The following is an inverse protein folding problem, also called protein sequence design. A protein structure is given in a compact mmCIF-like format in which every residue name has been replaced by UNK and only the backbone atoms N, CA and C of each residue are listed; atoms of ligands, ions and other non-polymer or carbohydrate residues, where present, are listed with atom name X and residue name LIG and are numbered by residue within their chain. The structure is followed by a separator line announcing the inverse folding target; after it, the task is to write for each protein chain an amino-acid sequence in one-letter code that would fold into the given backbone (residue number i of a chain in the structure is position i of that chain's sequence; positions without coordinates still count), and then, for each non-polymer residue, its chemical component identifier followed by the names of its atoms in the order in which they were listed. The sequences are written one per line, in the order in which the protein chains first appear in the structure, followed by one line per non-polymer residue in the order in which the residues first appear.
data_IF_738596164342
#
_entry.id   IF_738596164342
#
_cell.length_a   1.000
_cell.length_b   1.000
_cell.length_c   1.000
_cell.angle_alpha   90.00
_cell.angle_beta   90.00
_cell.angle_gamma   90.00
#
_symmetry.space_group_name_H-M   'P 1'
#
loop_
_entity.id
_entity.type
_entity.pdbx_description
1 polymer ?
#
# COMPACT_ATOMS: atom_id res chain seq x y z
N UNK A 1 -10.97 -16.53 -69.52
CA UNK A 1 -10.25 -15.09 -68.77
C UNK A 1 -11.21 -15.72 -67.55
N UNK A 2 -10.35 -16.11 -66.41
CA UNK A 2 -10.28 -16.42 -65.20
C UNK A 2 -9.25 -15.32 -64.53
N UNK A 3 -10.05 -14.76 -63.16
CA UNK A 3 -8.80 -14.02 -62.07
C UNK A 3 -8.54 -15.39 -61.45
N UNK A 4 -7.47 -14.83 -61.22
CA UNK A 4 -6.00 -15.28 -60.17
C UNK A 4 -6.66 -15.23 -58.88
N UNK A 5 -6.55 -16.28 -57.73
CA UNK A 5 -6.40 -16.03 -56.41
C UNK A 5 -5.37 -15.91 -56.30
N UNK A 6 -4.85 -15.07 -55.31
CA UNK A 6 -3.63 -14.74 -54.28
C UNK A 6 -3.47 -15.19 -52.99
N UNK A 7 -3.14 -16.20 -53.05
CA UNK A 7 -2.76 -16.40 -51.46
C UNK A 7 -1.61 -15.12 -50.48
N UNK A 8 -2.52 -15.32 -49.30
CA UNK A 8 -2.19 -14.48 -48.42
C UNK A 8 -1.56 -15.15 -46.80
N UNK A 9 0.01 -14.43 -47.17
CA UNK A 9 0.95 -15.05 -46.51
C UNK A 9 0.85 -14.94 -44.72
N UNK A 10 1.12 -15.61 -43.74
CA UNK A 10 1.40 -15.54 -42.41
C UNK A 10 2.65 -14.74 -42.11
N UNK A 11 2.40 -13.40 -40.97
CA UNK A 11 3.09 -13.45 -40.24
C UNK A 11 3.29 -13.14 -38.97
N UNK A 12 3.71 -14.00 -37.75
CA UNK A 12 4.09 -13.89 -36.73
C UNK A 12 3.45 -12.22 -36.15
N UNK A 13 2.96 -12.26 -34.43
CA UNK A 13 2.46 -11.05 -34.03
C UNK A 13 4.09 -11.43 -33.18
N UNK A 14 5.01 -10.67 -33.21
CA UNK A 14 6.14 -10.42 -31.93
C UNK A 14 5.72 -9.76 -31.10
N UNK A 15 5.48 -9.40 -29.93
CA UNK A 15 5.25 -8.92 -28.34
C UNK A 15 5.96 -7.76 -28.73
N UNK A 16 5.33 -6.50 -28.43
CA UNK A 16 6.05 -5.19 -28.19
C UNK A 16 6.03 -4.94 -26.69
N UNK A 17 7.47 -3.97 -26.47
CA UNK A 17 8.31 -4.02 -25.03
C UNK A 17 7.30 -3.41 -24.56
N UNK A 18 7.01 -3.26 -23.35
CA UNK A 18 6.32 -2.00 -21.85
C UNK A 18 7.92 -0.61 -22.06
N UNK A 19 7.36 0.36 -22.55
CA UNK A 19 8.24 1.80 -22.47
C UNK A 19 7.93 1.76 -20.84
N UNK A 20 9.12 2.42 -20.11
CA UNK A 20 9.26 3.34 -19.38
C UNK A 20 8.59 4.12 -19.14
N UNK A 21 7.78 4.62 -17.90
CA UNK A 21 7.15 5.96 -17.67
C UNK A 21 7.85 7.12 -16.64
N UNK A 22 8.88 7.50 -16.35
CA UNK A 22 9.34 8.43 -15.41
C UNK A 22 8.85 9.45 -15.74
N UNK A 23 7.80 10.26 -14.13
CA UNK A 23 7.50 11.24 -14.26
C UNK A 23 7.82 12.53 -13.61
N UNK A 24 8.18 13.51 -14.55
CA UNK A 24 8.53 15.05 -14.34
C UNK A 24 7.65 15.77 -13.12
N UNK A 25 8.11 16.21 -12.29
CA UNK A 25 7.43 17.05 -11.34
C UNK A 25 7.71 17.12 -9.97
N UNK A 26 9.24 18.58 -10.90
CA UNK A 26 10.22 19.20 -9.39
C UNK A 26 10.51 20.00 -10.65
N UNK A 27 10.20 21.57 -11.03
CA UNK A 27 11.22 22.74 -11.39
C UNK A 27 10.74 23.91 -10.75
N UNK A 28 11.69 23.66 -9.82
CA UNK A 28 11.56 24.87 -8.38
C UNK A 28 13.40 25.57 -9.31
N UNK A 29 13.28 27.29 -9.91
CA UNK A 29 14.38 27.94 -9.97
C UNK A 29 14.47 28.71 -8.73
N UNK A 30 15.79 28.18 -8.42
CA UNK A 30 17.00 29.75 -7.12
C UNK A 30 16.94 30.18 -8.05
N UNK A 31 16.82 31.47 -7.09
CA UNK A 31 18.04 32.98 -7.13
C UNK A 31 17.30 33.70 -5.69
N UNK A 32 18.71 33.91 -4.99
CA UNK A 32 18.98 34.98 -4.47
C UNK A 32 19.30 35.15 -2.76
N UNK A 33 20.47 34.97 -2.64
CA UNK A 33 20.77 35.10 -1.21
C UNK A 33 20.92 36.63 -0.30
N UNK A 34 20.57 36.47 0.59
CA UNK A 34 21.17 37.83 1.84
C UNK A 34 19.93 38.53 2.32
N UNK A 35 19.78 39.31 2.90
CA UNK A 35 20.38 38.86 4.61
C UNK A 35 19.53 39.99 5.44
N UNK A 36 19.32 39.54 6.45
CA UNK A 36 18.95 40.54 7.72
C UNK A 36 18.00 40.38 8.94
N UNK A 37 18.82 39.98 10.33
CA UNK A 37 18.14 40.00 11.44
C UNK A 37 16.56 39.84 11.85
N UNK A 38 16.74 39.04 13.20
CA UNK A 38 16.45 39.52 14.59
C UNK A 38 14.89 39.28 14.84
N UNK A 39 14.32 38.12 15.63
CA UNK A 39 14.18 38.46 17.09
C UNK A 39 13.16 37.11 17.81
N UNK A 40 13.82 36.81 18.22
CA UNK A 40 13.01 35.57 19.17
C UNK A 40 11.50 36.10 19.99
N UNK A 41 10.48 35.23 20.36
CA UNK A 41 10.41 34.78 21.63
C UNK A 41 9.68 33.42 21.37
N UNK A 42 9.81 32.35 22.51
CA UNK A 42 9.36 31.52 23.58
C UNK A 42 8.31 30.63 23.53
N UNK A 43 8.74 29.26 22.95
CA UNK A 43 8.24 27.75 23.26
C UNK A 43 6.99 28.09 24.31
N UNK A 44 5.82 27.54 23.74
CA UNK A 44 5.45 26.42 24.91
C UNK A 44 5.83 24.77 24.65
N UNK A 45 5.21 24.55 25.46
CA UNK A 45 5.92 22.85 26.29
C UNK A 45 5.64 21.78 25.03
N UNK A 46 6.61 20.86 25.11
CA UNK A 46 6.72 19.51 24.47
C UNK A 46 6.13 18.55 25.09
N UNK A 47 4.94 18.40 25.44
CA UNK A 47 3.89 17.49 25.71
C UNK A 47 5.25 15.37 25.57
N UNK A 48 5.63 15.09 26.58
CA UNK A 48 6.55 14.24 26.55
C UNK A 48 5.22 12.97 25.99
N UNK A 49 5.37 12.03 25.05
CA UNK A 49 4.19 11.42 24.18
C UNK A 49 5.74 9.90 24.89
N UNK A 50 5.76 9.07 25.72
CA UNK A 50 6.78 8.45 25.30
C UNK A 50 6.67 7.50 23.44
N UNK A 51 7.75 7.46 23.01
CA UNK A 51 8.46 7.26 21.95
C UNK A 51 8.72 6.15 22.05
N UNK A 52 7.47 5.07 21.73
CA UNK A 52 7.52 3.23 21.69
C UNK A 52 8.79 3.44 20.22
N UNK A 53 9.82 3.06 20.90
CA UNK A 53 11.27 2.87 20.08
C UNK A 53 11.10 1.20 19.27
N UNK A 54 10.70 1.72 18.05
CA UNK A 54 10.38 -0.02 17.36
C UNK A 54 11.81 -0.25 16.79
N UNK A 55 12.37 -1.19 17.55
CA UNK A 55 13.55 -1.85 17.01
C UNK A 55 13.25 -2.19 15.50
N UNK A 56 14.13 -1.36 14.42
CA UNK A 56 14.28 -2.02 13.12
C UNK A 56 15.47 -2.53 12.24
N UNK A 57 15.27 -3.81 12.43
CA UNK A 57 16.05 -4.40 11.84
C UNK A 57 17.00 -4.70 10.00
N UNK A 58 17.26 -4.17 9.89
CA UNK A 58 17.88 -3.83 8.32
C UNK A 58 18.78 -5.44 7.91
N UNK A 59 18.46 -5.53 6.79
CA UNK A 59 19.03 -6.39 6.16
C UNK A 59 18.54 -6.68 4.26
N UNK A 60 19.55 -7.60 3.62
CA UNK A 60 19.24 -7.59 2.32
C UNK A 60 19.32 -8.83 2.15
N UNK A 61 18.44 -9.33 0.57
CA UNK A 61 17.97 -10.59 -0.55
C UNK A 61 18.57 -10.81 -1.32
N UNK A 62 18.72 -11.80 -1.59
CA UNK A 62 19.06 -12.27 -3.55
C UNK A 62 18.05 -11.45 -4.08
N UNK A 63 18.66 -10.76 -4.83
CA UNK A 63 17.54 -10.52 -6.01
C UNK A 63 17.84 -10.22 -7.24
N UNK A 64 17.54 -10.60 -8.28
CA UNK A 64 18.42 -10.10 -9.72
C UNK A 64 19.89 -10.67 -9.48
N UNK A 65 20.53 -9.76 -10.60
CA UNK A 65 21.80 -10.05 -10.40
C UNK A 65 22.39 -8.47 -10.11
N UNK A 66 23.09 -8.74 -9.05
CA UNK A 66 23.51 -7.57 -8.46
C UNK A 66 22.59 -6.26 -8.30
N UNK A 67 21.48 -6.96 -7.71
CA UNK A 67 20.53 -5.84 -7.49
C UNK A 67 19.62 -6.00 -5.93
N UNK A 68 20.60 -6.76 -4.70
CA UNK A 68 19.92 -7.55 -3.67
C UNK A 68 18.62 -6.40 -3.34
N UNK A 69 17.52 -6.70 -2.84
CA UNK A 69 16.45 -6.58 -2.05
C UNK A 69 17.09 -5.95 -0.54
N UNK A 70 16.60 -4.59 -0.28
CA UNK A 70 16.78 -4.43 1.09
C UNK A 70 15.70 -4.05 1.33
N UNK A 71 15.49 -5.01 2.97
CA UNK A 71 14.21 -5.45 3.77
C UNK A 71 14.46 -4.21 5.17
N UNK A 72 13.55 -4.33 5.65
CA UNK A 72 13.76 -4.00 6.98
C UNK A 72 12.29 -4.83 7.96
N UNK A 73 12.90 -5.38 9.11
CA UNK A 73 11.97 -6.02 9.72
C UNK A 73 11.58 -4.91 11.04
N UNK A 74 10.61 -5.20 11.18
CA UNK A 74 10.01 -4.08 12.66
C UNK A 74 8.81 -5.30 13.57
N UNK A 75 9.10 -4.94 14.55
CA UNK A 75 8.46 -6.07 15.41
C UNK A 75 9.13 -7.12 16.53
N UNK A 76 8.61 -8.00 17.42
CA UNK A 76 9.16 -8.45 18.23
C UNK A 76 9.24 -10.21 17.79
N UNK A 77 7.94 -10.43 17.11
CA UNK A 77 7.79 -11.82 16.60
C UNK A 77 9.21 -12.09 15.16
N UNK A 78 9.51 -13.55 15.29
CA UNK A 78 10.87 -13.63 13.76
C UNK A 78 10.27 -14.12 12.75
N UNK A 79 8.98 -14.38 12.84
CA UNK A 79 7.96 -14.72 12.01
C UNK A 79 6.93 -13.65 11.09
N UNK A 80 7.65 -12.78 10.38
CA UNK A 80 6.47 -11.97 9.61
C UNK A 80 4.91 -12.08 9.84
N UNK A 81 4.19 -11.32 9.75
CA UNK A 81 2.45 -11.62 9.23
C UNK A 81 2.20 -11.22 8.37
N UNK A 82 2.56 -9.99 7.62
CA UNK A 82 3.20 -9.41 6.84
C UNK A 82 3.96 -8.83 5.91
N UNK A 83 4.57 -8.90 4.48
CA UNK A 83 5.50 -8.57 3.77
C UNK A 83 4.92 -7.32 2.89
N UNK A 84 5.52 -6.69 2.96
CA UNK A 84 4.63 -5.12 3.01
C UNK A 84 6.10 -4.36 1.66
N UNK A 85 5.29 -3.35 0.63
CA UNK A 85 5.86 -2.62 0.14
C UNK A 85 5.59 -1.11 -0.32
N UNK A 86 6.49 -0.19 0.11
CA UNK A 86 5.63 1.18 0.04
C UNK A 86 5.12 1.51 -1.35
N UNK A 87 4.69 2.70 -1.64
CA UNK A 87 3.82 3.24 -3.47
C UNK A 87 5.36 3.26 -4.45
N UNK A 88 4.80 4.14 -5.18
CA UNK A 88 5.76 4.90 -6.58
C UNK A 88 6.42 5.96 -5.77
N UNK A 89 7.51 6.25 -6.49
CA UNK A 89 8.26 7.21 -6.14
C UNK A 89 8.78 7.06 -4.81
N UNK A 90 8.23 6.67 -3.81
CA UNK A 90 8.83 6.12 -2.54
C UNK A 90 9.81 5.70 -2.02
N UNK A 91 9.92 5.18 -0.93
CA UNK A 91 11.04 3.93 -0.71
C UNK A 91 11.10 3.64 0.96
N UNK A 92 11.37 2.75 1.59
CA UNK A 92 11.64 2.30 3.16
C UNK A 92 11.45 3.77 4.29
N UNK A 93 12.50 4.76 3.70
CA UNK A 93 11.85 5.85 4.83
C UNK A 93 10.69 6.78 4.27
N UNK A 94 9.96 6.98 3.62
CA UNK A 94 8.95 7.65 3.51
C UNK A 94 7.97 7.53 4.82
N UNK A 95 7.69 8.51 4.94
CA UNK A 95 7.04 8.52 6.44
C UNK A 95 5.88 7.78 6.59
N UNK A 96 4.80 8.03 5.36
CA UNK A 96 3.63 7.08 5.12
C UNK A 96 3.72 5.68 5.11
N UNK A 97 4.99 4.82 4.91
CA UNK A 97 5.44 3.84 4.65
C UNK A 97 5.88 3.47 6.43
N UNK A 98 6.83 4.24 6.95
CA UNK A 98 7.61 4.22 8.58
C UNK A 98 6.56 4.02 9.49
N UNK A 99 5.30 5.27 9.68
CA UNK A 99 4.64 5.22 10.38
C UNK A 99 3.16 3.88 10.25
N UNK A 100 2.90 3.38 9.21
CA UNK A 100 2.18 2.61 8.97
C UNK A 100 3.27 1.38 9.84
N UNK A 101 3.94 1.15 9.18
CA UNK A 101 5.05 -0.38 9.67
C UNK A 101 5.61 -0.12 11.16
N UNK A 102 5.50 1.04 11.67
CA UNK A 102 5.18 1.07 13.03
C UNK A 102 4.33 1.07 14.24
N UNK A 103 3.43 1.45 13.74
CA UNK A 103 1.92 1.01 14.41
C UNK A 103 1.29 -0.21 14.18
N UNK A 104 2.11 -1.42 12.64
CA UNK A 104 1.61 -2.59 12.46
C UNK A 104 2.48 -3.01 13.78
N UNK A 105 4.02 -2.47 13.87
CA UNK A 105 4.49 -3.51 15.05
C UNK A 105 4.38 -3.43 16.35
N UNK A 106 3.86 -2.33 16.77
CA UNK A 106 3.03 -2.41 18.16
C UNK A 106 2.17 -3.71 18.39
N UNK A 107 1.60 -4.29 17.37
CA UNK A 107 1.10 -5.84 17.66
C UNK A 107 1.91 -6.82 16.83
N UNK A 108 1.75 -6.46 16.38
CA UNK A 108 2.37 -8.20 15.15
C UNK A 108 4.17 -7.76 14.26
N UNK A 109 4.76 -8.72 13.80
CA UNK A 109 5.88 -8.47 12.87
C UNK A 109 5.08 -8.00 10.91
N UNK A 110 6.13 -7.15 11.16
CA UNK A 110 6.48 -7.23 9.27
C UNK A 110 7.56 -6.82 8.76
N UNK A 111 7.51 -7.04 7.61
CA UNK A 111 8.76 -7.42 6.57
C UNK A 111 8.45 -6.30 5.71
N UNK A 112 9.18 -5.25 5.40
CA UNK A 112 8.91 -4.08 4.47
C UNK A 112 10.26 -4.56 3.39
N UNK A 113 10.11 -3.78 2.54
CA UNK A 113 11.05 -4.09 1.59
C UNK A 113 11.00 -2.56 0.28
N UNK A 114 12.16 -2.56 -0.10
CA UNK A 114 12.21 -1.17 -0.91
C UNK A 114 12.10 -2.21 -2.45
N UNK A 115 11.68 -1.73 -3.21
CA UNK A 115 10.66 -1.78 -4.46
C UNK A 115 11.17 -0.97 -5.88
N UNK A 116 11.50 -0.93 -6.91
CA UNK A 116 11.81 -0.06 -8.07
C UNK A 116 10.38 0.13 -8.66
N UNK A 117 10.28 1.32 -9.63
CA UNK A 117 8.83 1.44 -9.93
C UNK A 117 8.23 1.04 -10.90
N UNK A 118 9.31 -0.38 -11.89
CA UNK A 118 8.75 -0.96 -12.40
C UNK A 118 7.90 -2.51 -12.14
N UNK A 119 6.06 -2.15 -12.50
CA UNK A 119 5.34 -3.13 -11.18
C UNK A 119 5.28 -4.76 -11.83
N UNK A 120 5.97 -5.28 -13.02
CA UNK A 120 7.08 -6.77 -12.51
C UNK A 120 7.64 -6.76 -12.27
N UNK A 121 8.71 -5.97 -12.11
CA UNK A 121 9.85 -6.41 -10.90
C UNK A 121 9.66 -5.84 -9.41
N UNK A 122 8.68 -5.19 -9.12
CA UNK A 122 7.40 -5.31 -7.93
C UNK A 122 6.95 -6.66 -7.48
N UNK A 123 6.41 -7.59 -8.42
CA UNK A 123 5.63 -8.65 -8.21
C UNK A 123 7.17 -9.52 -8.00
N UNK A 124 8.16 -9.73 -8.89
CA UNK A 124 8.88 -10.25 -8.63
C UNK A 124 9.75 -9.95 -7.38
N UNK A 125 9.75 -8.83 -6.71
CA UNK A 125 10.04 -9.01 -5.91
C UNK A 125 9.44 -9.31 -4.56
N UNK A 126 8.07 -9.35 -4.48
CA UNK A 126 7.08 -9.77 -3.38
C UNK A 126 7.95 -11.56 -3.15
N UNK A 127 7.70 -11.96 -4.82
CA UNK A 127 8.46 -13.36 -4.61
C UNK A 127 9.49 -13.80 -4.31
N UNK A 128 10.79 -13.32 -4.22
CA UNK A 128 11.86 -13.81 -3.68
C UNK A 128 12.06 -13.10 -2.03
N UNK A 129 10.93 -12.25 -1.34
CA UNK A 129 10.63 -11.88 -0.35
C UNK A 129 10.41 -13.22 0.12
N UNK A 130 9.13 -13.54 -0.20
CA UNK A 130 8.36 -14.78 0.18
C UNK A 130 8.96 -16.34 0.20
N UNK A 131 9.85 -16.46 -0.76
CA UNK A 131 11.29 -18.01 -0.76
C UNK A 131 12.20 -17.71 0.04
N UNK A 132 12.32 -16.55 0.63
CA UNK A 132 13.64 -16.44 1.52
C UNK A 132 12.74 -16.11 3.38
N UNK A 133 11.60 -15.44 3.36
CA UNK A 133 11.00 -15.63 4.59
C UNK A 133 10.05 -16.64 4.88
N UNK A 134 10.15 -17.17 6.32
CA UNK A 134 8.83 -17.88 6.56
C UNK A 134 7.95 -16.59 7.31
N UNK A 135 6.88 -16.46 6.21
CA UNK A 135 5.92 -15.72 6.89
C UNK A 135 4.45 -16.41 6.74
N UNK A 136 3.57 -15.85 7.89
CA UNK A 136 2.45 -16.21 8.28
C UNK A 136 1.13 -16.41 7.68
N UNK A 137 0.79 -15.07 6.52
CA UNK A 137 -0.09 -15.14 6.10
C UNK A 137 -0.61 -13.93 4.85
N UNK A 138 -0.08 -12.61 5.10
CA UNK A 138 -0.10 -11.51 4.12
C UNK A 138 0.96 -11.08 3.72
N UNK A 139 0.63 -10.25 2.38
CA UNK A 139 1.18 -9.47 2.19
C UNK A 139 0.68 -7.88 1.79
N UNK A 140 1.44 -7.40 1.26
CA UNK A 140 0.23 -5.72 1.46
C UNK A 140 1.58 -4.79 0.71
N UNK A 141 0.60 -3.37 0.48
CA UNK A 141 1.30 -2.66 0.17
C UNK A 141 0.60 -1.38 -0.17
N UNK A 142 1.12 0.13 -0.18
CA UNK A 142 0.68 0.88 -0.62
C UNK A 142 0.20 1.76 -2.21
N UNK A 143 -0.77 1.87 -2.36
CA UNK A 143 -0.56 2.19 -4.04
C UNK A 143 -0.16 0.78 -4.76
N UNK A 144 0.94 1.70 -5.56
CA UNK A 144 1.04 0.86 -6.31
C UNK A 144 1.60 -0.69 -5.84
N UNK A 145 2.04 -0.60 -4.43
CA UNK A 145 2.44 -1.87 -3.20
C UNK A 145 1.66 -2.09 -3.81
N UNK A 146 0.53 -1.97 -3.32
CA UNK A 146 -0.74 -2.66 -3.12
C UNK A 146 -1.60 -3.51 -4.11
N UNK A 147 -0.94 -3.01 -5.47
CA UNK A 147 -1.54 -3.61 -6.43
C UNK A 147 -0.45 -4.68 -6.89
N UNK A 148 1.17 -4.16 -6.54
CA UNK A 148 1.93 -5.78 -6.35
C UNK A 148 1.96 -6.91 -5.85
N UNK A 149 1.17 -6.12 -4.48
CA UNK A 149 0.55 -7.50 -3.68
C UNK A 149 -0.55 -8.38 -4.19
N UNK A 150 -1.51 -7.62 -4.73
CA UNK A 150 -2.21 -8.21 -5.18
C UNK A 150 -2.28 -9.18 -6.43
N UNK A 151 -1.28 -8.62 -7.48
CA UNK A 151 -1.19 -9.43 -8.54
C UNK A 151 0.11 -10.91 -8.15
N UNK A 152 0.89 -10.64 -7.06
CA UNK A 152 1.87 -11.38 -6.60
C UNK A 152 0.53 -13.10 -5.89
N UNK A 153 0.06 -12.30 -4.94
CA UNK A 153 -1.04 -13.44 -4.54
C UNK A 153 -1.77 -14.03 -5.38
N UNK A 154 -2.33 -13.20 -6.86
CA UNK A 154 -3.00 -14.16 -7.43
C UNK A 154 -2.35 -15.01 -8.21
N UNK A 155 -0.75 -14.59 -8.60
CA UNK A 155 -0.13 -15.97 -9.49
C UNK A 155 0.37 -16.66 -8.30
N UNK A 156 0.33 -17.15 -7.25
CA UNK A 156 -0.13 -18.14 -6.40
C UNK A 156 -0.83 -19.52 -7.02
N UNK A 157 -0.36 -20.13 -7.59
CA UNK A 157 -1.13 -21.20 -8.14
C UNK A 157 -1.30 -22.61 -7.04
N UNK A 158 0.41 -23.15 -7.15
CA UNK A 158 0.20 -24.24 -6.29
C UNK A 158 0.69 -23.61 -4.50
N UNK A 159 0.25 -24.56 -3.91
CA UNK A 159 0.59 -24.17 -2.42
C UNK A 159 0.61 -22.91 -1.34
N UNK A 160 -0.27 -22.08 -2.36
CA UNK A 160 -0.71 -20.91 -1.64
C UNK A 160 -0.46 -20.68 -0.65
N UNK A 161 0.61 -19.36 0.00
CA UNK A 161 1.48 -19.37 1.34
C UNK A 161 0.34 -18.14 1.83
N UNK A 162 0.08 -17.31 1.27
CA UNK A 162 -1.12 -15.96 0.99
C UNK A 162 -2.20 -16.37 1.25
N UNK A 163 -3.39 -16.17 2.83
CA UNK A 163 -4.82 -15.90 2.94
C UNK A 163 -5.05 -14.77 2.85
N UNK A 164 -4.32 -13.55 3.32
CA UNK A 164 -4.70 -12.38 3.05
C UNK A 164 -3.89 -11.36 2.49
N UNK A 165 -4.34 -10.05 1.80
CA UNK A 165 -4.16 -9.03 1.10
C UNK A 165 -4.25 -7.35 2.27
N UNK A 166 -3.33 -7.09 2.84
CA UNK A 166 -3.44 -5.33 3.19
C UNK A 166 -3.33 -4.11 2.34
N UNK A 167 -4.54 -3.67 1.79
CA UNK A 167 -4.22 -3.02 0.57
C UNK A 167 -4.60 -1.08 0.52
N UNK A 168 -3.15 -0.57 1.51
CA UNK A 168 -2.79 0.85 1.49
C UNK A 168 -3.21 1.58 0.33
N UNK A 169 -4.76 2.85 0.23
CA UNK A 169 -4.51 3.33 -0.89
C UNK A 169 -4.51 2.67 -2.18
N UNK A 170 -5.60 1.96 -2.40
CA UNK A 170 -5.63 1.10 -3.47
C UNK A 170 -5.36 2.35 -5.07
N UNK A 171 -4.80 2.16 -6.21
CA UNK A 171 -4.89 3.44 -6.69
C UNK A 171 -5.77 2.70 -8.23
N UNK A 172 -7.40 2.42 -7.57
CA UNK A 172 -8.42 1.89 -8.49
C UNK A 172 -8.05 2.19 -9.82
N UNK A 173 -8.07 3.87 -10.37
CA UNK A 173 -8.16 4.70 -11.39
C UNK A 173 -7.17 5.10 -11.44
N UNK A 174 -6.64 4.62 -13.09
CA UNK A 174 -4.86 5.31 -13.42
C UNK A 174 -4.87 6.82 -13.01
N UNK A 175 -3.48 6.75 -12.38
CA UNK A 175 -3.30 8.87 -12.11
C UNK A 175 -3.28 9.22 -13.85
N UNK A 176 -2.30 9.50 -14.68
CA UNK A 176 -2.54 9.89 -15.92
C UNK A 176 -3.65 9.27 -16.80
N UNK A 177 -3.92 7.97 -17.17
CA UNK A 177 -4.43 7.81 -18.60
C UNK A 177 -5.66 7.36 -17.66
N UNK A 178 -6.14 7.54 -16.66
CA UNK A 178 -7.21 6.80 -16.12
C UNK A 178 -8.18 5.67 -16.20
N UNK A 179 -7.28 4.62 -16.77
CA UNK A 179 -7.00 3.25 -17.08
C UNK A 179 -7.77 2.49 -15.20
N UNK A 180 -8.88 1.70 -15.51
CA UNK A 180 -9.81 0.80 -14.73
C UNK A 180 -8.43 -0.35 -14.34
N UNK A 181 -8.34 -0.74 -13.07
CA UNK A 181 -7.50 -1.43 -12.44
C UNK A 181 -8.02 -2.43 -11.54
N UNK A 182 -9.64 -2.01 -12.15
CA UNK A 182 -10.76 -3.43 -11.06
C UNK A 182 -10.11 -4.88 -11.44
N UNK A 183 -9.47 -4.98 -12.47
CA UNK A 183 -9.71 -6.55 -13.09
C UNK A 183 -8.66 -7.39 -11.73
N UNK A 184 -7.52 -6.55 -11.48
CA UNK A 184 -6.35 -7.24 -10.65
C UNK A 184 -7.22 -7.52 -9.80
N UNK A 185 -8.24 -6.70 -8.68
CA UNK A 185 -9.19 -7.05 -7.30
C UNK A 185 -10.16 -8.42 -7.93
N UNK A 186 -10.70 -8.46 -9.04
CA UNK A 186 -11.63 -9.58 -9.25
C UNK A 186 -10.86 -10.88 -9.81
N UNK A 187 -9.55 -10.57 -9.85
CA UNK A 187 -9.13 -12.17 -10.36
C UNK A 187 -8.46 -12.73 -9.16
N UNK A 188 -8.51 -11.96 -7.99
CA UNK A 188 -8.47 -12.75 -6.92
C UNK A 188 -9.22 -14.16 -6.50
N UNK A 189 -8.50 -14.89 -6.13
CA UNK A 189 -9.22 -15.98 -5.25
C UNK A 189 -9.80 -15.89 -4.48
N UNK A 190 -11.15 -17.04 -4.27
CA UNK A 190 -11.81 -16.69 -3.35
C UNK A 190 -11.70 -16.75 -1.88
N UNK A 191 -10.32 -17.73 -1.71
CA UNK A 191 -9.90 -17.94 -0.23
C UNK A 191 -8.72 -17.10 0.35
N UNK A 192 -8.76 -16.10 -0.34
CA UNK A 192 -7.76 -14.50 -0.08
C UNK A 192 -9.06 -13.45 0.54
N UNK A 193 -8.51 -13.29 1.70
CA UNK A 193 -9.21 -11.54 2.03
C UNK A 193 -8.77 -10.75 2.37
N UNK A 194 -9.00 -9.86 1.98
CA UNK A 194 -8.69 -8.19 1.18
C UNK A 194 -9.07 -6.92 2.29
N UNK A 195 -8.22 -6.63 3.02
CA UNK A 195 -8.41 -5.35 3.74
C UNK A 195 -8.25 -4.44 2.92
N UNK A 196 -9.11 -3.29 2.76
CA UNK A 196 -8.41 -2.21 1.86
C UNK A 196 -9.15 -0.94 3.20
N UNK A 197 -7.79 -0.37 3.07
CA UNK A 197 -7.40 1.12 3.87
C UNK A 197 -7.54 2.01 2.92
N UNK A 198 -8.50 3.45 3.14
CA UNK A 198 -8.61 3.94 1.83
C UNK A 198 -9.60 5.09 2.87
N UNK A 199 -8.78 6.55 1.94
CA UNK A 199 -9.56 7.73 2.43
C UNK A 199 -10.25 7.95 1.80
N UNK A 200 -11.23 8.74 2.59
CA UNK A 200 -13.05 8.92 1.70
C UNK A 200 -12.62 10.25 0.79
N UNK A 201 -11.59 10.98 0.63
CA UNK A 201 -11.26 12.07 -0.40
C UNK A 201 -9.97 11.05 -1.47
N UNK A 202 -9.74 9.82 -1.51
CA UNK A 202 -8.96 9.37 -2.60
C UNK A 202 -9.75 9.70 -3.82
N UNK A 203 -8.81 10.24 -4.54
CA UNK A 203 -9.03 10.66 -6.30
C UNK A 203 -8.86 9.39 -6.70
N UNK A 204 -7.94 8.63 -6.23
CA UNK A 204 -7.12 7.25 -7.26
C UNK A 204 -8.36 6.03 -7.10
N UNK A 205 -9.27 6.23 -5.86
CA UNK A 205 -10.08 5.45 -5.08
C UNK A 205 -11.22 6.00 -4.52
N UNK A 206 -12.12 6.51 -5.49
CA UNK A 206 -13.39 6.58 -4.91
C UNK A 206 -14.02 5.48 -4.20
N UNK A 207 -14.66 5.84 -3.29
CA UNK A 207 -15.27 5.02 -2.07
C UNK A 207 -16.66 4.32 -2.95
N UNK A 208 -17.16 5.05 -3.91
CA UNK A 208 -18.51 4.42 -4.54
C UNK A 208 -17.77 3.32 -5.15
N UNK A 209 -16.76 3.79 -6.27
CA UNK A 209 -16.22 2.77 -7.47
C UNK A 209 -15.97 1.41 -6.83
N UNK A 210 -15.34 1.66 -5.25
CA UNK A 210 -14.80 0.76 -4.53
C UNK A 210 -15.22 -0.62 -4.17
N UNK A 211 -16.80 0.02 -3.94
CA UNK A 211 -18.02 -0.69 -3.12
C UNK A 211 -18.76 -1.35 -4.40
N UNK A 212 -18.75 -0.61 -5.21
CA UNK A 212 -19.00 -1.35 -6.63
C UNK A 212 -18.03 -2.80 -7.03
N UNK A 213 -16.69 -2.63 -6.88
CA UNK A 213 -15.54 -3.81 -7.06
C UNK A 213 -15.80 -4.75 -6.49
N UNK A 214 -16.29 -4.53 -5.50
CA UNK A 214 -16.16 -5.27 -3.75
C UNK A 214 -17.11 -6.35 -4.00
N UNK A 215 -18.42 -5.92 -4.55
CA UNK A 215 -19.53 -6.68 -4.97
C UNK A 215 -19.18 -7.64 -5.73
N UNK A 216 -18.36 -7.53 -6.66
CA UNK A 216 -18.10 -8.19 -7.83
C UNK A 216 -16.92 -9.36 -7.19
N UNK A 217 -16.11 -9.34 -6.05
CA UNK A 217 -15.01 -9.98 -6.02
C UNK A 217 -15.39 -11.05 -5.77
N UNK A 218 -14.56 -12.05 -6.03
CA UNK A 218 -14.66 -13.56 -5.80
C UNK A 218 -13.93 -13.45 -3.88
N UNK A 219 -13.15 -12.83 -3.76
CA UNK A 219 -12.50 -12.91 -2.67
C UNK A 219 -13.25 -11.78 -1.91
N UNK A 220 -13.28 -12.22 -0.47
CA UNK A 220 -13.86 -11.55 0.53
C UNK A 220 -12.97 -10.17 1.34
N UNK A 221 -14.11 -8.73 1.34
CA UNK A 221 -13.10 -7.79 1.52
C UNK A 221 -13.48 -7.16 2.84
N UNK A 222 -12.70 -6.62 3.39
CA UNK A 222 -13.15 -5.66 4.53
C UNK A 222 -12.81 -3.83 4.22
N UNK A 223 -13.31 -2.89 4.79
CA UNK A 223 -13.42 -2.02 4.46
C UNK A 223 -12.55 -0.53 5.62
N UNK A 224 -11.77 -0.22 5.82
CA UNK A 224 -12.13 0.42 6.99
C UNK A 224 -11.29 1.96 6.14
N UNK A 225 -12.69 3.06 6.16
CA UNK A 225 -12.52 4.40 5.96
C UNK A 225 -12.06 5.54 6.59
N UNK A 226 -11.17 6.27 6.22
CA UNK A 226 -10.40 7.26 6.81
C UNK A 226 -11.14 8.36 6.36
N UNK A 227 -11.83 8.95 6.80
CA UNK A 227 -12.86 10.04 6.71
C UNK A 227 -12.12 11.47 6.49
N UNK A 228 -11.83 11.88 5.46
CA UNK A 228 -11.27 13.59 4.78
C UNK A 228 -9.70 12.96 4.82
N UNK A 229 -9.97 11.52 4.56
CA UNK A 229 -8.09 11.36 3.98
C UNK A 229 -7.99 11.33 2.24
N UNK A 230 -6.78 11.55 2.05
CA UNK A 230 -6.44 12.06 0.69
C UNK A 230 -5.81 10.55 0.19
N UNK A 231 -5.01 9.80 -1.02
CA UNK A 231 -3.75 8.90 -1.56
C UNK A 231 -3.09 8.87 -0.25
N UNK A 232 -2.32 9.91 -0.45
CA UNK A 232 -1.54 9.95 0.61
C UNK A 232 -1.34 9.89 2.29
N UNK A 233 -2.95 9.10 2.42
CA UNK A 233 -3.22 8.84 4.02
C UNK A 233 -2.99 10.19 4.59
N UNK A 234 -3.41 11.72 4.05
CA UNK A 234 -3.00 13.15 4.80
C UNK A 234 -4.45 13.56 4.55
N UNK A 235 -4.74 14.37 5.35
CA UNK A 235 -6.12 15.31 5.83
C UNK A 235 -5.45 16.40 6.53
N UNK A 236 -6.79 17.08 6.65
CA UNK A 236 -6.68 18.65 7.43
C UNK A 236 -5.54 18.80 8.63
N UNK A 237 -5.86 17.70 9.06
CA UNK A 237 -5.27 18.17 10.97
C UNK A 237 -3.73 17.16 10.73
N UNK A 238 -2.91 18.42 10.12
CA UNK A 238 -1.36 17.70 9.79
C UNK A 238 -0.82 17.69 10.77
N UNK A 239 -0.99 17.83 12.04
CA UNK A 239 -0.40 17.61 13.60
C UNK A 239 -0.61 16.36 13.78
N UNK A 240 -1.84 15.67 13.38
CA UNK A 240 -2.14 13.95 13.50
C UNK A 240 -1.94 13.01 12.79
N UNK A 241 -0.97 13.42 11.67
CA UNK A 241 -0.93 12.41 10.20
C UNK A 241 -0.47 11.46 11.10
N UNK A 242 0.89 11.28 11.81
CA UNK A 242 1.99 10.38 12.14
C UNK A 242 0.79 9.55 12.50
N UNK A 243 0.06 9.92 13.94
CA UNK A 243 -0.21 8.91 14.71
C UNK A 243 -1.40 8.28 13.87
N UNK A 244 -2.46 9.01 12.89
CA UNK A 244 -3.16 8.51 12.29
C UNK A 244 -2.68 7.48 11.15
N UNK A 245 -1.56 7.37 10.62
CA UNK A 245 -0.57 6.51 9.82
C UNK A 245 -0.60 5.31 10.50
N UNK A 246 -0.39 5.63 11.99
CA UNK A 246 0.04 4.58 13.30
C UNK A 246 -0.93 3.75 13.19
N UNK A 247 -2.11 4.35 13.36
CA UNK A 247 -3.32 4.23 13.93
C UNK A 247 -3.62 2.72 12.82
N UNK A 248 -3.67 3.12 11.41
CA UNK A 248 -4.16 2.60 10.34
C UNK A 248 -3.46 1.05 10.65
N UNK A 249 -2.05 1.08 10.62
CA UNK A 249 -1.23 0.10 10.72
C UNK A 249 -1.72 -0.87 12.05
N UNK A 250 -1.35 -0.12 13.39
CA UNK A 250 -2.50 -1.26 14.18
C UNK A 250 -3.39 -1.74 14.06
N UNK A 251 -4.34 -1.17 13.71
CA UNK A 251 -5.40 -2.00 13.19
C UNK A 251 -5.99 -3.34 11.92
N UNK A 252 -4.41 -2.33 10.97
CA UNK A 252 -3.88 -3.75 9.87
C UNK A 252 -4.07 -5.40 10.61
N UNK A 253 -3.10 -4.95 11.83
CA UNK A 253 -2.12 -5.90 12.40
C UNK A 253 -3.45 -6.60 13.38
N UNK A 254 -4.72 -5.77 13.60
CA UNK A 254 -5.67 -6.28 14.89
C UNK A 254 -6.26 -7.20 13.98
N UNK A 255 -7.12 -6.77 12.26
CA UNK A 255 -7.82 -7.12 11.42
C UNK A 255 -7.02 -8.78 10.97
N UNK A 256 -5.59 -8.68 10.79
CA UNK A 256 -4.72 -9.61 10.65
C UNK A 256 -5.05 -11.34 11.37
N UNK A 257 -5.32 -10.86 12.81
CA UNK A 257 -5.39 -11.42 14.14
C UNK A 257 -6.93 -12.14 14.39
N UNK A 258 -7.86 -11.11 13.96
CA UNK A 258 -9.41 -11.69 14.05
C UNK A 258 -9.93 -10.81 12.64
N UNK A 259 -10.48 -11.50 11.93
CA UNK A 259 -11.16 -11.67 10.82
C UNK A 259 -12.84 -11.74 10.74
N UNK A 260 -13.30 -11.14 11.47
CA UNK A 260 -14.42 -11.00 11.56
C UNK A 260 -15.30 -10.72 10.13
N UNK A 261 -16.01 -12.16 9.77
CA UNK A 261 -16.56 -12.32 8.61
C UNK A 261 -17.78 -11.40 8.95
N UNK A 262 -18.68 -11.29 9.58
CA UNK A 262 -20.36 -9.96 10.15
C UNK A 262 -19.81 -8.38 10.13
N UNK A 263 -18.10 -8.17 10.23
CA UNK A 263 -18.41 -6.19 10.60
C UNK A 263 -17.35 -6.56 9.50
N UNK A 264 -17.63 -5.92 8.84
CA UNK A 264 -16.78 -5.27 7.14
C UNK A 264 -16.28 -4.02 6.89
N UNK A 265 -16.77 -3.24 7.84
CA UNK A 265 -16.70 -1.80 7.47
C UNK A 265 -16.13 -1.48 9.02
N UNK A 266 -15.63 -0.12 8.99
CA UNK A 266 -14.57 0.34 10.32
C UNK A 266 -14.59 1.79 9.56
N UNK A 267 -14.58 3.18 10.06
CA UNK A 267 -14.06 4.58 10.20
C UNK A 267 -13.14 4.65 11.12
N UNK A 268 -12.26 5.81 10.39
CA UNK A 268 -11.70 6.38 11.29
C UNK A 268 -11.67 7.70 10.99
N UNK A 269 -12.28 8.46 11.94
CA UNK A 269 -12.35 10.01 11.85
C UNK A 269 -11.72 11.12 12.62
N UNK A 270 -11.98 12.62 12.53
CA UNK A 270 -11.48 13.12 13.78
C UNK A 270 -12.70 13.61 14.40
N UNK A 271 -12.74 13.80 15.61
CA UNK A 271 -13.46 14.09 16.48
C UNK A 271 -13.08 15.61 16.36
N UNK A 272 -14.32 16.31 16.47
CA UNK A 272 -13.62 17.60 16.73
C UNK A 272 -14.26 18.09 18.23
N UNK A 273 -14.94 17.55 18.69
CA UNK A 273 -15.23 17.88 20.12
C UNK A 273 -13.83 17.21 21.13
N UNK A 274 -13.86 16.18 20.94
CA UNK A 274 -12.40 15.52 21.89
C UNK A 274 -11.10 16.60 21.24
N UNK A 275 -11.04 16.69 19.86
CA UNK A 275 -10.01 17.41 19.23
C UNK A 275 -8.84 16.35 18.56
N UNK A 276 -9.23 15.08 18.87
CA UNK A 276 -8.45 13.82 18.37
C UNK A 276 -9.10 12.65 17.29
N UNK A 277 -8.37 11.93 16.91
CA UNK A 277 -8.63 10.96 16.29
C UNK A 277 -9.76 9.83 16.97
N UNK A 278 -10.92 9.75 16.28
CA UNK A 278 -11.80 8.88 16.70
C UNK A 278 -11.69 7.44 15.45
N UNK A 279 -12.35 6.81 16.47
CA UNK A 279 -12.48 5.08 15.56
C UNK A 279 -13.88 4.58 15.91
N UNK A 280 -14.56 4.52 14.86
CA UNK A 280 -16.15 3.95 15.22
C UNK A 280 -16.35 2.32 15.17
N UNK A 281 -15.30 1.54 15.14
CA UNK A 281 -14.90 0.12 15.48
C UNK A 281 -15.33 -0.63 13.95
N UNK A 282 -15.02 -1.65 14.09
CA UNK A 282 -15.73 -2.78 13.40
C UNK A 282 -17.02 -3.06 13.27
N UNK A 283 -18.16 -2.17 11.88
CA UNK A 283 -19.19 -2.59 11.76
C UNK A 283 -19.64 -3.41 10.60
N UNK A 284 -21.09 -4.08 11.12
CA UNK A 284 -21.91 -4.86 10.05
C UNK A 284 -21.28 -4.59 8.40
N UNK A 285 -21.45 -5.52 7.31
CA UNK A 285 -21.18 -5.64 6.04
C UNK A 285 -22.75 -4.58 6.06
N UNK A 286 -22.82 -3.36 5.69
CA UNK A 286 -24.32 -2.55 4.69
C UNK A 286 -23.77 -3.31 3.11
#
# INVERSE_FOLDING_TARGET
MAPKRKARSTRNSKLAAAEEDTDPTSTNKTKGDQEVKGNSPTQPEESNNPETTTTVKNYTLPFQKDKPLKCERRGKATTPSLIFTHGAGGGLATPATQDFADGFADKASIVAFQATTNLPSRVQAFHAVMENENFRTALGGRSMGGRAATIAATQEKEQRQTDALVIVSFPLIGGKNKDSREQILLDLPREVDVLFLSGSKDALCPLSELAGVRERMKARSWLLTVTGANHGMEWKWKGSVRELRRLTGSMAAEWLESRDGGKRSCEIFWDEEAGKIGCAGWQDAS
#
